data_IF_332075646390
#
_entry.id   IF_332075646390
#
_cell.length_a   1.000
_cell.length_b   1.000
_cell.length_c   1.000
_cell.angle_alpha   90.00
_cell.angle_beta   90.00
_cell.angle_gamma   90.00
#
_symmetry.space_group_name_H-M   'P 1'
#
loop_
_entity.id
_entity.type
_entity.pdbx_description
1 polymer ?
#
# COMPACT_ATOMS: atom_id res chain seq x y z
N UNK A 1 29.94 2.51 -16.33
CA UNK A 1 29.64 1.09 -15.65
C UNK A 1 29.67 1.95 -14.23
N UNK A 2 28.31 2.65 -14.15
CA UNK A 2 28.12 3.09 -12.76
C UNK A 2 28.09 2.21 -11.49
N UNK A 3 29.07 2.01 -10.87
CA UNK A 3 28.85 1.30 -9.66
C UNK A 3 27.82 1.56 -8.51
N UNK A 4 26.97 0.43 -8.20
CA UNK A 4 25.46 0.88 -7.87
C UNK A 4 26.21 0.88 -6.39
N UNK A 5 26.10 1.95 -6.01
CA UNK A 5 26.49 2.54 -4.54
C UNK A 5 25.26 2.10 -3.61
N UNK A 6 25.87 1.18 -2.60
CA UNK A 6 24.58 0.49 -2.01
C UNK A 6 24.01 1.66 -1.44
N UNK A 7 22.93 1.58 -1.34
CA UNK A 7 21.83 2.86 -0.69
C UNK A 7 22.23 2.18 1.04
N UNK A 8 22.03 3.58 1.80
CA UNK A 8 22.38 3.87 2.68
C UNK A 8 21.31 3.41 3.69
N UNK A 9 19.77 2.73 3.18
CA UNK A 9 19.17 2.62 3.87
C UNK A 9 19.45 0.70 3.90
N UNK A 10 20.17 0.37 2.81
CA UNK A 10 20.55 -1.25 3.48
C UNK A 10 22.05 -1.03 4.07
N UNK A 11 22.71 -0.19 3.63
CA UNK A 11 23.69 -0.05 4.71
C UNK A 11 23.76 -0.28 6.44
N UNK A 12 22.88 1.11 6.79
CA UNK A 12 22.27 1.44 7.94
C UNK A 12 21.12 0.93 8.24
N UNK A 13 20.60 -0.31 8.13
CA UNK A 13 19.32 -1.17 8.44
C UNK A 13 19.12 -0.90 10.10
N UNK A 14 19.76 -0.86 11.02
CA UNK A 14 19.80 -0.78 12.12
C UNK A 14 19.20 0.69 12.43
N UNK A 15 19.16 1.93 11.83
CA UNK A 15 19.00 3.15 11.59
C UNK A 15 17.11 3.33 11.15
N UNK A 16 17.52 2.28 10.06
CA UNK A 16 16.52 2.89 9.32
C UNK A 16 14.83 1.88 9.49
N UNK A 17 15.36 0.73 9.99
CA UNK A 17 14.38 -0.47 10.46
C UNK A 17 14.41 -0.38 12.00
N UNK A 18 14.92 0.51 12.69
CA UNK A 18 14.74 0.77 14.29
C UNK A 18 13.82 0.80 15.02
N UNK A 19 12.91 -0.06 15.78
CA UNK A 19 11.71 0.03 16.35
C UNK A 19 11.08 1.69 16.64
N UNK A 20 11.79 2.14 17.06
CA UNK A 20 11.34 3.47 17.62
C UNK A 20 10.62 4.44 16.47
N UNK A 21 11.77 3.91 15.07
CA UNK A 21 11.29 4.84 13.66
C UNK A 21 9.76 3.95 13.12
N UNK A 22 9.79 2.37 13.28
CA UNK A 22 8.48 1.97 13.37
C UNK A 22 7.39 2.49 13.92
N UNK A 23 6.28 2.55 13.40
CA UNK A 23 5.55 3.78 14.42
C UNK A 23 4.53 2.83 15.32
N UNK A 24 4.95 1.34 15.70
CA UNK A 24 3.99 0.69 16.52
C UNK A 24 4.59 1.12 17.68
N UNK A 25 5.60 1.25 17.77
CA UNK A 25 6.20 1.82 19.26
C UNK A 25 6.16 2.92 19.73
N UNK A 26 5.12 3.85 20.11
CA UNK A 26 5.28 5.30 20.70
C UNK A 26 6.07 5.20 22.00
N UNK A 27 6.76 5.91 21.75
CA UNK A 27 8.17 6.45 22.94
C UNK A 27 7.36 6.38 24.26
N UNK A 28 8.22 5.50 24.75
CA UNK A 28 7.25 5.57 26.43
C UNK A 28 7.66 6.36 27.69
N UNK A 29 9.17 7.22 27.25
CA UNK A 29 9.94 8.08 27.93
C UNK A 29 10.15 9.16 27.01
N UNK A 30 10.68 9.98 27.87
CA UNK A 30 11.68 11.43 27.11
C UNK A 30 13.13 11.37 26.63
N UNK A 31 13.98 10.21 26.81
CA UNK A 31 14.80 9.02 26.61
C UNK A 31 14.67 8.71 24.84
N UNK A 32 13.61 8.24 25.08
CA UNK A 32 12.97 7.34 23.67
C UNK A 32 12.63 8.34 23.19
N UNK A 33 12.00 9.37 23.36
CA UNK A 33 11.58 10.64 22.74
C UNK A 33 12.80 11.27 21.52
N UNK A 34 13.90 11.41 22.68
CA UNK A 34 15.04 12.10 22.14
C UNK A 34 15.60 11.08 20.85
N UNK A 35 15.70 10.09 21.91
CA UNK A 35 16.47 8.95 20.63
C UNK A 35 15.67 9.09 19.37
N UNK A 36 14.19 8.38 19.38
CA UNK A 36 13.51 8.34 18.10
C UNK A 36 14.21 10.25 17.31
N UNK A 37 13.99 11.40 17.99
CA UNK A 37 13.88 12.65 17.08
C UNK A 37 15.29 12.49 16.59
N UNK A 38 16.32 11.88 17.47
CA UNK A 38 17.99 12.09 16.37
C UNK A 38 17.97 10.50 15.12
N UNK A 39 17.31 9.52 15.42
CA UNK A 39 17.38 8.85 14.58
C UNK A 39 16.75 9.25 13.17
N UNK A 40 15.31 9.72 13.59
CA UNK A 40 14.75 10.50 12.15
C UNK A 40 15.39 11.65 11.57
N UNK A 41 15.79 12.24 12.03
CA UNK A 41 16.94 13.72 11.55
C UNK A 41 18.30 12.90 11.00
N UNK A 42 18.89 11.80 11.63
CA UNK A 42 19.74 10.87 11.36
C UNK A 42 19.00 10.42 9.68
N UNK A 43 18.09 9.25 9.85
CA UNK A 43 17.39 8.86 8.34
C UNK A 43 17.10 10.16 6.84
N UNK A 44 16.49 11.07 7.85
CA UNK A 44 16.11 12.07 6.77
C UNK A 44 17.18 12.68 5.79
N UNK A 45 18.67 12.76 6.69
CA UNK A 45 19.69 13.51 5.69
C UNK A 45 20.47 12.58 5.12
N UNK A 46 20.01 10.95 5.71
CA UNK A 46 20.80 9.90 4.56
C UNK A 46 19.86 10.14 3.12
N UNK A 47 18.43 9.88 3.75
CA UNK A 47 17.43 9.74 2.24
C UNK A 47 17.85 11.10 1.78
N UNK A 48 17.45 12.46 2.42
CA UNK A 48 17.79 13.38 1.27
C UNK A 48 19.02 13.15 0.37
N UNK A 49 19.77 12.76 0.41
CA UNK A 49 21.11 12.51 -0.80
C UNK A 49 20.75 11.11 -1.44
N UNK A 50 19.86 10.38 -1.60
CA UNK A 50 19.55 9.37 -2.02
C UNK A 50 19.17 9.56 -3.79
N UNK A 51 19.73 9.26 -4.83
CA UNK A 51 19.16 9.56 -6.16
C UNK A 51 17.94 8.71 -6.48
N UNK A 52 17.27 7.73 -5.50
CA UNK A 52 15.62 7.25 -5.60
C UNK A 52 14.83 7.69 -5.16
N UNK A 53 14.99 8.52 -4.12
CA UNK A 53 14.31 9.19 -3.01
C UNK A 53 12.09 9.37 -3.66
N UNK A 54 13.02 9.74 -4.91
CA UNK A 54 11.39 10.39 -5.30
C UNK A 54 10.46 8.51 -5.69
N UNK A 55 11.30 7.95 -6.39
CA UNK A 55 11.10 6.28 -6.90
C UNK A 55 10.34 5.48 -5.60
N UNK A 56 11.30 5.85 -4.44
CA UNK A 56 11.32 4.83 -3.35
C UNK A 56 9.93 5.38 -2.51
N UNK A 57 9.89 6.76 -2.67
CA UNK A 57 8.77 7.20 -1.68
C UNK A 57 6.93 7.02 -2.63
N UNK A 58 7.50 7.09 -3.71
CA UNK A 58 6.05 6.67 -4.71
C UNK A 58 5.53 5.41 -4.65
N UNK A 59 6.85 4.47 -4.85
CA UNK A 59 6.28 3.03 -4.65
C UNK A 59 6.07 2.69 -2.83
N UNK A 60 6.33 3.23 -2.28
CA UNK A 60 6.26 2.81 -0.90
C UNK A 60 4.67 3.29 -0.26
N UNK A 61 4.12 4.23 -1.01
CA UNK A 61 3.20 4.61 -1.11
C UNK A 61 2.11 4.24 -1.79
N UNK A 62 2.16 3.88 -3.29
CA UNK A 62 1.33 3.66 -4.02
C UNK A 62 1.18 1.88 -4.29
N UNK A 63 2.60 0.78 -3.53
CA UNK A 63 2.40 -0.43 -3.88
C UNK A 63 2.67 -0.87 -3.12
N UNK A 64 3.43 -1.00 -2.06
CA UNK A 64 3.74 -1.74 -1.33
C UNK A 64 3.80 -0.85 0.33
N UNK A 65 3.18 -1.99 1.62
CA UNK A 65 3.19 -1.47 2.80
C UNK A 65 4.35 -1.71 3.43
N UNK A 66 5.77 -1.14 3.79
CA UNK A 66 6.95 -1.38 3.72
C UNK A 66 7.15 -0.91 5.12
N UNK A 67 7.55 -1.85 6.33
CA UNK A 67 7.69 -1.19 7.76
C UNK A 67 9.18 -0.22 7.71
N UNK A 68 9.45 0.81 8.79
CA UNK A 68 10.53 1.55 8.98
C UNK A 68 10.11 2.89 7.80
N UNK A 69 11.39 3.48 8.01
CA UNK A 69 11.69 4.86 7.30
C UNK A 69 12.17 4.47 6.14
N UNK A 70 11.08 5.06 4.89
CA UNK A 70 11.63 5.11 4.00
C UNK A 70 10.75 6.05 3.10
N UNK A 71 11.80 6.47 1.94
CA UNK A 71 11.24 7.69 0.91
C UNK A 71 11.39 8.93 1.34
N UNK A 72 12.25 9.10 2.75
CA UNK A 72 12.17 10.09 3.63
C UNK A 72 11.11 9.85 4.87
N UNK A 73 9.88 9.01 4.57
CA UNK A 73 8.78 9.26 5.75
C UNK A 73 8.86 8.23 6.52
N UNK A 74 8.29 8.51 7.61
CA UNK A 74 7.70 7.07 8.95
C UNK A 74 5.96 6.48 7.82
N UNK A 75 5.95 5.45 8.67
CA UNK A 75 4.93 4.90 8.52
C UNK A 75 3.50 5.52 8.45
N UNK A 76 3.39 6.44 9.64
CA UNK A 76 2.26 7.05 9.61
C UNK A 76 1.93 8.24 9.02
N UNK A 77 3.21 8.71 8.47
CA UNK A 77 2.85 9.58 7.57
C UNK A 77 2.93 9.28 5.98
N UNK A 78 3.50 8.17 5.66
CA UNK A 78 2.59 7.51 4.34
C UNK A 78 1.12 7.25 4.58
N UNK A 79 0.81 6.56 5.64
CA UNK A 79 -0.68 6.30 5.68
C UNK A 79 -1.40 7.53 5.56
N UNK A 80 -1.31 8.93 6.60
CA UNK A 80 -1.80 9.97 6.06
C UNK A 80 -1.30 10.53 4.43
N UNK A 81 -0.13 10.50 3.64
CA UNK A 81 -0.66 10.54 2.10
C UNK A 81 -1.17 10.06 1.56
N UNK A 82 -1.82 8.14 1.76
CA UNK A 82 -2.57 7.24 1.40
C UNK A 82 -3.78 8.08 1.72
N UNK A 83 -3.88 8.49 2.71
CA UNK A 83 -5.48 8.43 3.08
C UNK A 83 -5.71 10.26 1.85
N UNK A 84 -4.97 11.12 2.40
CA UNK A 84 -5.00 12.23 1.28
C UNK A 84 -5.15 12.26 0.19
N UNK A 85 -4.60 11.03 -0.39
CA UNK A 85 -4.40 10.65 -2.16
C UNK A 85 -5.43 9.82 -2.58
N UNK A 86 -6.01 9.48 -1.48
CA UNK A 86 -7.26 7.97 -1.67
C UNK A 86 -7.01 6.97 -2.07
N UNK A 87 -5.47 6.35 -1.46
CA UNK A 87 -4.68 5.11 -2.18
C UNK A 87 -5.17 4.38 -0.90
N UNK A 88 -5.26 2.91 -1.36
CA UNK A 88 -5.42 1.92 -0.35
C UNK A 88 -4.54 0.77 -1.53
N UNK A 89 -3.40 0.70 -0.09
CA UNK A 89 -2.49 -0.50 -0.41
C UNK A 89 -2.89 -1.68 0.40
N UNK A 90 -3.32 -2.80 -0.24
CA UNK A 90 -3.71 -3.87 0.69
C UNK A 90 -2.32 -4.44 1.05
N UNK A 91 -2.60 -4.59 3.06
CA UNK A 91 -1.68 -5.43 3.29
C UNK A 91 -1.21 -6.41 2.52
N UNK A 92 0.19 -6.88 2.95
CA UNK A 92 0.40 -8.57 2.65
C UNK A 92 -0.11 -9.22 2.94
N UNK A 93 -0.95 -9.85 2.12
CA UNK A 93 -1.42 -11.09 2.12
C UNK A 93 -0.49 -12.38 2.29
N UNK A 94 0.30 -12.51 3.79
CA UNK A 94 0.86 -13.78 4.09
C UNK A 94 0.33 -15.04 4.19
N UNK A 95 -1.30 -15.35 3.95
CA UNK A 95 -1.92 -16.20 4.02
C UNK A 95 -1.74 -16.88 2.75
N UNK A 96 -1.74 -16.12 1.67
CA UNK A 96 -1.28 -16.66 0.15
C UNK A 96 0.45 -17.48 0.56
N UNK A 97 1.06 -16.89 1.11
CA UNK A 97 2.02 -17.45 1.01
C UNK A 97 2.21 -18.40 1.99
N UNK A 98 1.56 -18.47 2.82
CA UNK A 98 1.39 -19.56 3.80
C UNK A 98 0.83 -20.67 3.25
N UNK A 99 0.24 -21.11 1.77
CA UNK A 99 -0.64 -21.79 1.55
C UNK A 99 -1.98 -21.67 1.63
N UNK A 100 -2.72 -21.10 2.48
CA UNK A 100 -3.70 -20.98 2.96
C UNK A 100 -4.68 -20.13 2.26
N UNK A 101 -4.70 -21.19 1.44
CA UNK A 101 -6.29 -20.52 -0.12
C UNK A 101 -7.29 -20.76 0.77
N UNK A 102 -7.77 -20.06 1.23
CA UNK A 102 -8.99 -19.51 1.40
C UNK A 102 -10.13 -19.30 0.36
N UNK A 103 -10.30 -20.47 -0.08
CA UNK A 103 -11.05 -20.35 -1.92
C UNK A 103 -9.94 -19.57 -2.97
N UNK A 104 -10.03 -19.98 -4.19
CA UNK A 104 -9.58 -19.05 -5.36
C UNK A 104 -10.63 -17.71 -5.28
N UNK A 105 -10.45 -16.57 -5.54
CA UNK A 105 -10.93 -15.55 -5.23
C UNK A 105 -11.61 -15.55 -6.92
N UNK A 106 -12.51 -15.45 -7.41
CA UNK A 106 -12.93 -15.65 -8.71
C UNK A 106 -13.52 -13.98 -8.74
N UNK A 107 -13.52 -13.26 -9.74
CA UNK A 107 -13.67 -11.87 -9.79
C UNK A 107 -15.77 -11.68 -9.92
N UNK A 108 -16.23 -11.57 -8.70
CA UNK A 108 -17.66 -11.14 -9.01
C UNK A 108 -18.08 -10.30 -9.81
N UNK A 109 -17.52 -9.05 -10.20
CA UNK A 109 -17.55 -7.89 -10.94
C UNK A 109 -17.77 -8.48 -12.45
N UNK A 110 -16.72 -9.26 -12.77
CA UNK A 110 -16.73 -9.79 -13.99
C UNK A 110 -17.52 -11.09 -14.36
N UNK A 111 -17.68 -11.96 -13.47
CA UNK A 111 -18.85 -12.75 -13.36
C UNK A 111 -20.42 -12.15 -13.98
N UNK A 112 -20.63 -11.18 -13.46
CA UNK A 112 -21.81 -10.19 -13.55
C UNK A 112 -21.72 -9.27 -14.79
N UNK A 113 -20.38 -8.78 -14.90
CA UNK A 113 -20.87 -7.80 -16.03
C UNK A 113 -20.64 -9.11 -17.59
N UNK A 114 -20.22 -10.02 -17.67
CA UNK A 114 -20.04 -10.91 -18.69
C UNK A 114 -21.70 -11.40 -18.87
N UNK A 115 -22.15 -11.42 -17.68
CA UNK A 115 -23.51 -12.13 -17.60
C UNK A 115 -24.52 -10.92 -18.06
N UNK A 116 -24.74 -10.07 -17.76
CA UNK A 116 -25.10 -8.47 -17.93
C UNK A 116 -25.15 -8.37 -19.26
N UNK A 117 -23.82 -8.40 -19.97
CA UNK A 117 -23.27 -7.94 -21.45
C UNK A 117 -24.43 -9.34 -22.04
N UNK A 118 -24.26 -10.52 -22.14
CA UNK A 118 -24.89 -11.42 -22.66
C UNK A 118 -25.79 -12.27 -21.80
N UNK A 119 -27.06 -12.02 -21.66
CA UNK A 119 -28.10 -12.51 -20.95
C UNK A 119 -28.25 -14.38 -21.22
N UNK A 120 -28.23 -14.22 -22.56
CA UNK A 120 -28.70 -15.64 -23.34
C UNK A 120 -27.50 -16.34 -23.31
N UNK A 121 -26.60 -15.98 -23.13
CA UNK A 121 -25.26 -16.69 -23.23
C UNK A 121 -24.97 -18.11 -22.16
N UNK A 122 -24.41 -19.21 -22.25
CA UNK A 122 -25.00 -20.02 -21.55
C UNK A 122 -23.77 -20.20 -20.50
N UNK A 123 -23.92 -20.26 -19.23
CA UNK A 123 -23.29 -19.96 -17.72
C UNK A 123 -22.09 -21.07 -17.84
N UNK A 124 -22.08 -21.93 -18.92
CA UNK A 124 -20.76 -22.36 -18.83
C UNK A 124 -19.21 -21.74 -19.92
N UNK A 125 -20.07 -20.94 -20.32
CA UNK A 125 -18.78 -20.17 -21.12
C UNK A 125 -18.58 -18.67 -20.18
N UNK A 126 -19.33 -18.73 -19.35
CA UNK A 126 -18.89 -17.63 -18.19
C UNK A 126 -17.72 -17.96 -17.41
N UNK A 127 -18.12 -19.49 -17.18
CA UNK A 127 -17.61 -20.69 -16.20
C UNK A 127 -15.88 -20.87 -17.00
N UNK A 128 -15.52 -20.51 -18.19
CA UNK A 128 -14.94 -21.27 -19.06
C UNK A 128 -13.85 -19.63 -18.97
N UNK A 129 -14.45 -18.64 -19.41
CA UNK A 129 -13.29 -17.38 -19.35
C UNK A 129 -13.14 -17.60 -17.81
N UNK A 130 -13.86 -16.92 -16.59
CA UNK A 130 -13.07 -17.09 -15.42
C UNK A 130 -12.34 -17.96 -14.83
N UNK A 131 -12.42 -19.00 -15.62
CA UNK A 131 -11.78 -20.18 -14.95
C UNK A 131 -12.20 -21.11 -13.32
N UNK A 132 -13.47 -20.92 -13.70
CA UNK A 132 -14.38 -21.49 -12.61
C UNK A 132 -15.36 -22.31 -12.50
N UNK A 133 -15.91 -23.14 -12.02
CA UNK A 133 -17.12 -24.04 -12.02
C UNK A 133 -18.73 -23.63 -12.31
N UNK A 134 -19.34 -24.28 -13.40
CA UNK A 134 -21.05 -23.25 -13.85
C UNK A 134 -21.55 -23.04 -12.11
N UNK A 135 -21.10 -24.15 -11.16
CA UNK A 135 -22.09 -23.94 -9.53
C UNK A 135 -21.37 -22.59 -9.34
N UNK A 136 -20.34 -22.41 -9.34
CA UNK A 136 -19.30 -20.95 -8.64
C UNK A 136 -20.32 -20.03 -9.13
N UNK A 137 -20.25 -19.70 -10.71
CA UNK A 137 -20.93 -18.43 -11.46
C UNK A 137 -22.45 -18.54 -10.91
N UNK A 138 -23.43 -19.89 -10.48
CA UNK A 138 -24.33 -19.38 -9.81
C UNK A 138 -24.44 -18.68 -9.11
N UNK A 139 -23.54 -19.77 -7.84
CA UNK A 139 -23.54 -19.33 -6.48
C UNK A 139 -23.21 -17.65 -6.29
N UNK A 140 -21.94 -17.35 -6.96
CA UNK A 140 -21.71 -15.42 -7.29
C UNK A 140 -23.26 -14.99 -7.57
N UNK A 141 -23.74 -15.36 -8.86
CA UNK A 141 -24.95 -14.31 -9.40
C UNK A 141 -25.98 -14.05 -8.23
N UNK A 142 -26.39 -15.66 -7.22
CA UNK A 142 -27.06 -15.82 -6.51
C UNK A 142 -27.17 -14.71 -5.42
N UNK A 143 -26.05 -14.84 -5.10
CA UNK A 143 -25.43 -13.87 -3.82
C UNK A 143 -25.81 -12.62 -4.40
N UNK A 144 -25.28 -11.85 -5.62
CA UNK A 144 -25.31 -10.67 -6.47
C UNK A 144 -26.62 -10.37 -6.29
N UNK A 145 -27.52 -10.86 -6.60
CA UNK A 145 -29.49 -11.07 -6.42
C UNK A 145 -29.61 -10.77 -4.86
N UNK A 146 -29.08 -11.27 -3.94
CA UNK A 146 -29.68 -11.40 -2.40
C UNK A 146 -28.85 -9.98 -2.34
N UNK A 147 -27.70 -9.46 -2.76
CA UNK A 147 -26.79 -8.37 -2.20
C UNK A 147 -27.57 -7.14 -2.79
N UNK A 148 -28.19 -6.70 -3.90
CA UNK A 148 -28.94 -5.59 -5.18
C UNK A 148 -27.86 -5.50 -5.66
N UNK A 149 -26.97 -5.82 -6.31
CA UNK A 149 -26.26 -5.66 -7.09
C UNK A 149 -24.72 -6.21 -6.73
N UNK A 150 -23.77 -5.14 -7.77
CA UNK A 150 -21.87 -5.30 -7.90
C UNK A 150 -21.75 -3.90 -7.72
N UNK A 151 -21.38 -3.85 -6.69
CA UNK A 151 -20.36 -2.28 -6.51
C UNK A 151 -19.06 -2.28 -7.44
N UNK A 152 -19.13 -1.96 -8.90
CA UNK A 152 -18.14 -1.67 -9.28
C UNK A 152 -16.57 -1.61 -8.55
N UNK A 153 -15.18 -2.15 -8.54
CA UNK A 153 -14.18 -1.51 -8.07
C UNK A 153 -14.09 -0.21 -8.18
N UNK A 154 -13.66 0.81 -8.14
CA UNK A 154 -12.81 1.97 -8.56
C UNK A 154 -11.80 1.54 -9.00
N UNK A 155 -11.92 2.18 -9.94
CA UNK A 155 -10.21 1.80 -10.88
C UNK A 155 -9.46 2.40 -10.25
N UNK A 156 -8.48 2.18 -9.40
CA UNK A 156 -7.94 2.91 -8.86
C UNK A 156 -6.58 3.78 -9.64
N UNK A 157 -7.17 5.02 -9.98
CA UNK A 157 -6.08 5.83 -10.41
C UNK A 157 -4.39 6.20 -9.68
N UNK A 158 -3.65 5.32 -9.93
CA UNK A 158 -2.43 5.66 -9.42
C UNK A 158 -1.81 7.13 -9.53
N UNK A 159 -1.53 8.06 -8.48
CA UNK A 159 -1.13 9.01 -8.33
C UNK A 159 -0.04 9.43 -8.74
N UNK A 160 0.33 10.81 -9.77
CA UNK A 160 1.57 10.81 -9.89
C UNK A 160 3.30 10.67 -8.98
N UNK A 161 4.06 10.30 -9.41
CA UNK A 161 5.43 10.54 -8.46
C UNK A 161 4.83 12.10 -8.02
N UNK A 162 4.90 13.18 -8.77
CA UNK A 162 5.10 14.75 -8.66
C UNK A 162 3.98 14.58 -7.40
N UNK A 163 2.71 14.47 -7.37
CA UNK A 163 1.32 14.58 -6.24
C UNK A 163 1.94 13.93 -5.25
N UNK A 164 2.41 12.80 -5.21
CA UNK A 164 3.26 11.86 -4.07
C UNK A 164 3.94 12.68 -3.02
N UNK A 165 5.37 13.67 -3.98
CA UNK A 165 6.55 14.07 -3.47
C UNK A 165 5.82 15.65 -2.99
N UNK A 166 4.35 16.09 -3.55
CA UNK A 166 3.87 17.65 -3.17
C UNK A 166 3.10 17.06 -1.86
N UNK A 167 2.67 16.30 -1.64
CA UNK A 167 1.49 15.77 -0.60
C UNK A 167 2.47 15.41 0.29
N UNK A 168 3.70 14.50 0.21
CA UNK A 168 4.52 14.48 1.38
C UNK A 168 5.07 15.63 2.23
N UNK A 169 6.00 16.79 1.37
CA UNK A 169 5.87 17.43 1.85
C UNK A 169 5.03 18.81 2.69
N UNK A 170 3.94 18.33 2.43
CA UNK A 170 2.90 19.07 3.17
C UNK A 170 2.77 18.53 4.62
N UNK A 171 2.62 17.00 4.34
CA UNK A 171 2.17 16.27 5.28
C UNK A 171 3.75 16.45 6.48
N UNK A 172 5.04 16.63 6.09
CA UNK A 172 5.98 16.56 6.94
C UNK A 172 5.84 18.12 7.48
N UNK A 173 5.72 18.98 6.68
CA UNK A 173 5.78 20.61 7.00
C UNK A 173 4.66 20.57 8.33
N UNK A 174 3.76 19.65 8.23
CA UNK A 174 2.98 19.86 9.26
C UNK A 174 3.15 19.10 10.67
N UNK A 175 4.14 18.25 10.66
CA UNK A 175 4.74 17.42 11.44
C UNK A 175 5.64 18.19 12.31
N UNK A 176 6.21 18.98 11.69
CA UNK A 176 7.23 20.35 12.01
C UNK A 176 6.82 21.26 13.04
N UNK A 177 5.09 21.76 12.37
CA UNK A 177 4.53 22.51 13.10
C UNK A 177 4.13 22.05 14.82
N UNK A 178 3.94 20.87 14.68
CA UNK A 178 3.20 20.30 15.79
C UNK A 178 4.50 19.89 16.99
N UNK A 179 5.59 19.69 16.52
CA UNK A 179 6.51 19.25 17.32
C UNK A 179 7.66 20.68 18.15
N UNK A 180 7.37 21.72 17.35
CA UNK A 180 7.64 22.97 17.70
C UNK A 180 6.93 24.22 18.84
N UNK A 181 6.19 23.40 18.76
CA UNK A 181 4.79 24.29 20.03
C UNK A 181 4.79 23.05 21.59
#
# INVERSE_FOLDING_TARGET
MTTAATTACVTYSNVFLHPLLDDGAAPSSRGERREQQMLRSQAEKMCAGCPMLAQCLSDAVTKFDVAGYVGGTTKRQRQEIRGRLGVQVDPEDFDTFAGVNSGRQFDRYEIHRIRTANPDQPLSVIAAKVGCSVSTVKRHLRRIEEENGVVRPRVKTTPSPALVLAVAEEVKGGARRVAAA
#
